data_IF_093678859321
#
_entry.id   IF_093678859321
#
_cell.length_a   1.000
_cell.length_b   1.000
_cell.length_c   1.000
_cell.angle_alpha   90.00
_cell.angle_beta   90.00
_cell.angle_gamma   90.00
#
_symmetry.space_group_name_H-M   'P 1'
#
loop_
_entity.id
_entity.type
_entity.pdbx_description
1 polymer ?
#
# COMPACT_ATOMS: atom_id res chain seq x y z
N UNK A 1 -0.77 -2.42 12.45
CA UNK A 1 -1.66 -1.61 11.44
C UNK A 1 -2.78 -1.59 11.63
N UNK A 2 -3.57 -2.57 12.08
CA UNK A 2 -4.95 -2.52 12.62
C UNK A 2 -5.55 -1.20 13.41
N UNK A 3 -5.24 -0.93 14.56
CA UNK A 3 -5.91 -0.02 15.30
C UNK A 3 -5.06 1.36 14.89
N UNK A 4 -4.19 1.83 14.35
CA UNK A 4 -3.56 3.31 13.52
C UNK A 4 -4.53 3.54 12.46
N UNK A 5 -5.13 2.27 11.73
CA UNK A 5 -5.82 2.76 10.70
C UNK A 5 -7.69 2.30 10.80
N UNK A 6 -7.40 2.00 12.14
CA UNK A 6 -9.00 1.46 11.75
C UNK A 6 -10.55 2.71 11.95
N UNK A 7 -10.04 3.84 11.80
CA UNK A 7 -10.84 4.83 11.95
C UNK A 7 -10.89 5.06 10.74
N UNK A 8 -9.87 5.31 9.72
CA UNK A 8 -9.49 6.42 8.70
C UNK A 8 -10.55 5.54 7.47
N UNK A 9 -11.06 4.24 7.94
CA UNK A 9 -12.63 3.35 7.14
C UNK A 9 -11.77 3.48 5.65
N UNK A 10 -10.74 2.92 5.44
CA UNK A 10 -9.67 2.98 4.03
C UNK A 10 -10.77 1.62 3.26
N UNK A 11 -11.20 2.27 2.17
CA UNK A 11 -11.43 1.48 1.01
C UNK A 11 -10.63 0.55 0.38
N UNK A 12 -10.86 -0.40 -0.54
CA UNK A 12 -10.17 -1.52 -1.46
C UNK A 12 -9.84 -0.32 -2.67
N UNK A 13 -10.72 0.84 -3.18
CA UNK A 13 -10.10 1.71 -3.87
C UNK A 13 -8.99 2.71 -3.33
N UNK A 14 -9.61 3.13 -2.71
CA UNK A 14 -8.44 4.30 -1.90
C UNK A 14 -6.87 3.47 -1.52
N UNK A 15 -6.77 1.88 -1.08
CA UNK A 15 -5.70 1.49 -1.23
C UNK A 15 -4.96 1.31 -2.29
N UNK A 16 -6.02 0.66 -3.36
CA UNK A 16 -5.05 0.93 -4.76
C UNK A 16 -4.80 2.12 -5.19
N UNK A 17 -5.06 3.08 -5.45
CA UNK A 17 -4.89 4.62 -5.57
C UNK A 17 -3.54 4.57 -4.61
N UNK A 18 -3.35 4.62 -3.34
CA UNK A 18 -2.10 4.39 -2.65
C UNK A 18 -1.15 3.52 -3.13
N UNK A 19 -1.30 2.19 -3.71
CA UNK A 19 -0.21 1.55 -4.44
C UNK A 19 0.20 2.00 -5.43
N UNK A 20 -0.64 2.70 -6.30
CA UNK A 20 0.04 3.52 -7.55
C UNK A 20 0.73 4.73 -7.54
N UNK A 21 -0.14 5.45 -6.51
CA UNK A 21 1.37 6.76 -6.05
C UNK A 21 2.51 6.05 -5.14
N UNK A 22 2.30 5.51 -4.66
CA UNK A 22 3.53 4.64 -3.97
C UNK A 22 4.65 4.32 -4.93
N UNK A 23 4.16 3.51 -6.39
CA UNK A 23 4.99 2.61 -7.33
C UNK A 23 5.29 4.03 -8.27
N UNK A 24 4.61 5.06 -8.66
CA UNK A 24 4.84 6.32 -9.18
C UNK A 24 6.63 7.28 -8.32
N UNK A 25 6.11 7.41 -7.12
CA UNK A 25 7.10 7.52 -6.08
C UNK A 25 8.48 6.87 -6.11
N UNK A 26 8.91 5.34 -6.63
CA UNK A 26 9.67 4.37 -6.15
C UNK A 26 10.58 4.65 -7.92
N UNK A 27 9.15 4.71 -9.14
CA UNK A 27 9.84 4.73 -10.36
C UNK A 27 10.84 6.06 -10.54
N UNK A 28 10.15 7.42 -9.34
CA UNK A 28 10.80 8.74 -9.52
C UNK A 28 12.29 8.70 -8.81
N UNK A 29 12.24 7.86 -7.72
CA UNK A 29 13.86 7.68 -6.94
C UNK A 29 14.41 6.69 -7.79
N UNK A 30 13.75 5.79 -9.09
CA UNK A 30 14.87 5.07 -9.47
C UNK A 30 14.86 3.60 -8.76
N UNK A 31 13.98 3.64 -7.59
CA UNK A 31 14.06 2.22 -6.95
C UNK A 31 14.15 1.30 -8.42
N UNK A 32 15.36 0.05 -8.09
CA UNK A 32 15.40 -1.21 -9.06
C UNK A 32 13.76 -1.80 -8.63
N UNK A 33 13.62 -2.61 -9.76
CA UNK A 33 12.21 -3.73 -9.75
C UNK A 33 12.18 -5.05 -8.20
N UNK A 34 13.65 -5.26 -8.05
CA UNK A 34 13.95 -6.59 -7.07
C UNK A 34 13.30 -5.68 -6.16
N UNK A 35 13.41 -4.77 -5.71
CA UNK A 35 13.87 -3.75 -3.98
C UNK A 35 11.96 -3.15 -4.41
N UNK A 36 11.09 -2.83 -5.39
CA UNK A 36 10.45 -2.19 -5.21
C UNK A 36 8.95 -3.65 -5.15
N UNK A 37 9.24 -4.68 -6.14
CA UNK A 37 8.44 -5.87 -5.32
C UNK A 37 8.60 -6.58 -4.32
N UNK A 38 9.87 -6.19 -3.69
CA UNK A 38 10.12 -6.54 -1.88
C UNK A 38 9.23 -5.59 -1.61
N UNK A 39 9.38 -4.62 -1.74
CA UNK A 39 8.39 -3.59 -0.84
C UNK A 39 7.23 -3.88 -0.78
N UNK A 40 6.35 -4.00 -2.04
CA UNK A 40 5.06 -4.12 -2.23
C UNK A 40 4.57 -5.60 -1.65
N UNK A 41 5.73 -6.87 -1.70
CA UNK A 41 5.43 -8.23 -0.57
C UNK A 41 5.17 -7.52 0.81
N UNK A 42 5.94 -6.50 0.99
CA UNK A 42 5.93 -6.11 2.45
C UNK A 42 4.44 -5.63 3.35
N UNK A 43 4.31 -4.53 2.42
CA UNK A 43 3.18 -3.80 2.21
C UNK A 43 1.96 -4.30 1.88
N UNK A 44 1.65 -5.36 1.07
CA UNK A 44 0.56 -5.89 0.94
C UNK A 44 0.28 -6.89 2.34
N UNK A 45 1.39 -7.33 2.92
CA UNK A 45 0.52 -8.23 4.25
C UNK A 45 -0.40 -7.10 4.84
N UNK A 46 -0.26 -5.75 4.82
CA UNK A 46 -0.27 -4.84 5.74
C UNK A 46 -2.04 -4.67 5.35
N UNK A 47 -2.26 -5.09 4.04
CA UNK A 47 -4.08 -4.95 3.27
C UNK A 47 -4.78 -5.44 4.00
N UNK A 48 -4.91 -6.96 4.73
CA UNK A 48 -6.28 -6.72 5.27
C UNK A 48 -5.95 -6.31 6.96
N UNK A 49 -5.16 -5.53 7.27
CA UNK A 49 -5.51 -5.09 8.43
C UNK A 49 -5.76 -3.33 8.54
N UNK A 50 -5.62 -3.03 7.51
CA UNK A 50 -6.07 -1.22 6.79
C UNK A 50 -7.30 -1.35 5.80
N UNK A 51 -7.53 -2.33 5.23
CA UNK A 51 -8.61 -1.91 4.16
C UNK A 51 -9.97 -2.24 5.18
N UNK A 52 -11.35 -2.12 4.84
CA UNK A 52 -12.37 -2.27 5.74
C UNK A 52 -13.17 -2.83 4.46
N UNK A 53 -14.09 -3.68 4.26
CA UNK A 53 -14.52 -3.77 3.35
C UNK A 53 -15.99 -3.87 4.00
N UNK A 54 -16.46 -2.84 3.18
CA UNK A 54 -18.15 -2.02 3.28
C UNK A 54 -18.79 -3.11 2.32
#
# INVERSE_FOLDING_TARGET
MKESHAHLNISEREWDVMAEEFKKSLNKFKVPAAEQKELFDIVGKTKADIVVRK
#
